data_IF_775865545058
#
_entry.id   IF_775865545058
#
_cell.length_a   1.000
_cell.length_b   1.000
_cell.length_c   1.000
_cell.angle_alpha   90.00
_cell.angle_beta   90.00
_cell.angle_gamma   90.00
#
_symmetry.space_group_name_H-M   'P 1'
#
loop_
_entity.id
_entity.type
_entity.pdbx_description
1 polymer ?
#
# COMPACT_ATOMS: atom_id res chain seq x y z
N UNK A 1 64.15 0.57 33.83
CA UNK A 1 63.34 1.76 33.51
C UNK A 1 63.68 2.11 31.62
N UNK A 2 62.23 2.10 31.38
CA UNK A 2 61.01 2.14 31.36
C UNK A 2 60.40 2.10 29.97
N UNK A 3 59.97 1.02 29.75
CA UNK A 3 58.52 0.72 28.93
C UNK A 3 57.61 1.76 28.22
N UNK A 4 58.25 2.59 27.93
CA UNK A 4 57.10 3.69 28.04
C UNK A 4 56.81 4.17 26.49
N UNK A 5 57.84 3.74 25.41
CA UNK A 5 57.15 4.48 23.89
C UNK A 5 56.72 3.79 22.97
N UNK A 6 56.21 2.46 23.18
CA UNK A 6 55.09 1.71 22.43
C UNK A 6 53.62 1.97 22.10
N UNK A 7 53.34 2.45 23.67
CA UNK A 7 52.06 2.10 23.29
C UNK A 7 51.20 3.67 22.98
N UNK A 8 51.62 4.07 22.13
CA UNK A 8 51.19 5.70 21.48
C UNK A 8 50.99 5.23 19.98
N UNK A 9 51.24 4.22 19.03
CA UNK A 9 50.70 3.94 17.76
C UNK A 9 50.08 3.09 17.72
N UNK A 10 49.36 2.34 18.54
CA UNK A 10 47.83 1.58 18.62
C UNK A 10 47.00 2.40 18.67
N UNK A 11 46.69 3.46 18.48
CA UNK A 11 45.53 3.98 18.48
C UNK A 11 45.12 4.46 17.60
N UNK A 12 46.17 4.84 16.21
CA UNK A 12 45.56 5.28 15.01
C UNK A 12 44.98 4.05 14.11
N UNK A 13 45.33 3.02 14.13
CA UNK A 13 44.42 1.72 13.04
C UNK A 13 42.69 1.86 13.52
N UNK A 14 42.39 2.09 15.38
CA UNK A 14 41.44 2.30 15.62
C UNK A 14 40.32 2.96 15.43
N UNK A 15 40.87 4.10 15.11
CA UNK A 15 40.15 5.45 14.43
C UNK A 15 39.95 5.40 13.01
N UNK A 16 41.01 4.82 12.50
CA UNK A 16 40.60 4.62 10.98
C UNK A 16 39.91 3.54 10.82
N UNK A 17 39.44 2.33 11.36
CA UNK A 17 38.33 1.40 11.49
C UNK A 17 37.30 2.30 11.95
N UNK A 18 37.43 3.06 12.61
CA UNK A 18 35.71 3.77 12.96
C UNK A 18 35.55 4.64 11.66
N UNK A 19 36.26 5.17 11.43
CA UNK A 19 35.83 5.83 10.07
C UNK A 19 35.44 5.30 8.71
N UNK A 20 35.92 4.03 8.50
CA UNK A 20 35.50 2.87 7.37
C UNK A 20 33.87 2.48 7.51
N UNK A 21 33.84 2.41 9.00
CA UNK A 21 32.05 2.31 9.42
C UNK A 21 31.41 3.09 9.42
N UNK A 22 31.75 4.45 8.90
CA UNK A 22 30.42 5.30 8.67
C UNK A 22 30.69 5.47 6.94
N UNK A 23 31.18 4.87 6.59
CA UNK A 23 30.71 4.68 4.84
C UNK A 23 29.73 3.79 4.37
N UNK A 24 29.14 2.69 5.62
CA UNK A 24 28.22 2.22 4.95
C UNK A 24 26.66 2.78 4.48
N UNK A 25 26.30 2.81 3.13
CA UNK A 25 24.64 3.22 2.80
C UNK A 25 23.89 2.41 3.92
N UNK A 26 23.45 3.92 4.43
CA UNK A 26 22.25 3.82 5.51
C UNK A 26 21.56 2.99 4.44
N UNK A 27 21.23 1.63 4.51
CA UNK A 27 19.87 0.91 4.34
C UNK A 27 18.86 1.46 4.89
N UNK A 28 18.25 2.60 4.03
CA UNK A 28 16.98 3.00 4.35
C UNK A 28 17.10 4.72 4.00
N UNK A 29 18.44 5.17 2.98
CA UNK A 29 17.64 6.44 2.34
C UNK A 29 17.16 6.34 1.23
N UNK A 30 15.70 5.59 1.11
CA UNK A 30 15.13 6.10 0.35
C UNK A 30 15.58 7.51 -0.34
N UNK A 31 15.92 6.80 -1.72
CA UNK A 31 15.94 8.89 -3.01
C UNK A 31 14.88 9.22 -2.32
N UNK A 32 14.89 10.64 -2.10
CA UNK A 32 14.04 11.41 -2.10
C UNK A 32 13.22 11.85 -3.47
N UNK A 33 11.72 11.66 -3.48
CA UNK A 33 10.81 11.30 -4.59
C UNK A 33 11.34 13.16 -5.09
N UNK A 34 11.46 13.26 -6.10
CA UNK A 34 11.61 15.13 -6.19
C UNK A 34 10.72 15.08 -7.24
N UNK A 35 9.33 15.92 -6.46
CA UNK A 35 8.70 16.56 -6.52
C UNK A 35 8.58 17.12 -7.71
N UNK A 36 7.96 17.22 -9.65
CA UNK A 36 8.08 17.84 -10.19
C UNK A 36 7.21 19.55 -10.20
N UNK A 37 7.99 20.34 -10.49
CA UNK A 37 7.10 21.67 -10.02
C UNK A 37 6.82 22.25 -11.37
N UNK A 38 5.42 22.83 -11.58
CA UNK A 38 5.45 24.00 -12.60
C UNK A 38 6.14 24.73 -12.51
N UNK A 39 6.18 25.65 -13.90
CA UNK A 39 7.13 27.23 -14.14
C UNK A 39 6.88 27.93 -12.93
N UNK A 40 6.10 28.08 -12.16
CA UNK A 40 5.70 29.44 -11.03
C UNK A 40 5.78 28.76 -9.55
N UNK A 41 6.36 27.44 -9.91
CA UNK A 41 7.28 26.41 -8.34
C UNK A 41 5.96 25.58 -7.57
N UNK A 42 4.91 25.51 -7.96
CA UNK A 42 3.80 24.58 -7.41
C UNK A 42 4.24 23.16 -7.98
N UNK A 43 3.75 21.82 -7.18
CA UNK A 43 3.58 20.99 -7.65
C UNK A 43 2.68 20.40 -8.82
N UNK A 44 3.79 20.26 -9.88
CA UNK A 44 2.73 19.69 -11.07
C UNK A 44 2.74 18.50 -10.72
N UNK A 45 0.77 18.44 -11.02
CA UNK A 45 -0.31 17.60 -11.09
C UNK A 45 -0.94 17.24 -11.99
N UNK A 46 -0.13 17.55 -13.13
CA UNK A 46 -0.43 17.40 -14.58
C UNK A 46 -0.26 15.91 -14.91
N UNK A 47 -1.46 15.43 -15.73
CA UNK A 47 -1.41 13.54 -15.83
C UNK A 47 -2.03 13.33 -16.72
N UNK A 48 -1.93 12.14 -16.77
CA UNK A 48 -3.26 11.11 -16.82
C UNK A 48 -3.50 10.25 -15.97
N UNK A 49 -4.87 10.53 -15.01
CA UNK A 49 -5.25 9.42 -13.86
C UNK A 49 -6.23 8.49 -14.45
N UNK A 50 -6.15 7.01 -13.88
CA UNK A 50 -6.90 6.20 -13.96
C UNK A 50 -7.30 5.77 -12.55
N UNK A 51 -8.82 5.14 -12.67
CA UNK A 51 -8.74 4.42 -11.49
C UNK A 51 -8.60 3.03 -11.68
N UNK A 52 -8.29 2.23 -12.72
CA UNK A 52 -8.37 0.67 -13.28
C UNK A 52 -6.77 0.18 -12.55
N UNK A 53 -6.83 -0.13 -11.30
CA UNK A 53 -5.45 -0.82 -10.24
C UNK A 53 -5.96 -2.68 -10.44
N UNK A 54 -4.92 -3.17 -10.58
CA UNK A 54 -5.35 -4.28 -9.79
C UNK A 54 -4.52 -4.50 -8.03
N UNK A 55 -3.93 -3.98 -8.02
CA UNK A 55 -3.23 -3.38 -6.84
C UNK A 55 -4.16 -3.27 -5.73
N UNK A 56 -4.24 -4.52 -4.49
CA UNK A 56 -5.08 -4.31 -3.46
C UNK A 56 -5.35 -3.06 -2.76
N UNK A 57 -6.23 -2.92 -2.12
CA UNK A 57 -6.43 -1.62 -1.34
C UNK A 57 -5.34 -1.77 -0.19
N UNK A 58 -5.69 -2.58 0.57
CA UNK A 58 -5.14 -3.28 2.03
C UNK A 58 -4.41 -4.81 1.74
N UNK A 59 -3.10 -4.84 2.01
CA UNK A 59 -2.41 -5.50 1.99
C UNK A 59 -2.85 -7.18 2.43
N UNK A 60 -3.17 -7.88 2.21
CA UNK A 60 -2.68 -9.12 2.22
C UNK A 60 -2.07 -9.69 3.75
N UNK A 61 -2.91 -10.37 4.60
CA UNK A 61 -1.75 -10.84 5.55
C UNK A 61 -1.17 -11.57 5.76
N UNK A 62 -0.58 -12.36 5.01
CA UNK A 62 0.26 -13.10 4.09
C UNK A 62 1.33 -12.78 3.77
N UNK A 63 1.02 -11.33 2.92
CA UNK A 63 2.32 -10.67 2.25
C UNK A 63 2.87 -9.36 3.85
N UNK A 64 2.19 -9.43 4.34
CA UNK A 64 2.32 -8.43 5.49
C UNK A 64 3.83 -7.59 5.27
N UNK A 65 5.09 -8.71 5.35
CA UNK A 65 6.27 -7.76 5.39
C UNK A 65 7.06 -8.31 3.86
N UNK A 66 5.82 -7.93 2.68
CA UNK A 66 6.78 -7.67 1.78
C UNK A 66 5.49 -6.40 0.74
N UNK A 67 6.03 -5.58 0.56
CA UNK A 67 5.68 -4.08 -0.08
C UNK A 67 5.50 -4.77 -1.39
N UNK A 68 6.44 -5.27 -2.22
CA UNK A 68 6.94 -5.26 -3.70
C UNK A 68 6.98 -7.13 -4.30
N UNK A 69 6.49 -7.47 -5.28
CA UNK A 69 6.10 -8.33 -5.30
C UNK A 69 7.69 -8.74 -6.39
N UNK A 70 8.17 -9.64 -6.96
CA UNK A 70 8.79 -10.18 -7.80
C UNK A 70 8.57 -10.41 -9.03
N UNK A 71 9.01 -9.73 -10.16
CA UNK A 71 8.90 -10.19 -11.53
C UNK A 71 7.94 -10.76 -12.11
N UNK A 72 7.89 -12.45 -11.22
CA UNK A 72 7.94 -13.23 -11.61
C UNK A 72 6.70 -14.01 -10.67
N UNK A 73 6.18 -12.90 -9.79
CA UNK A 73 5.34 -13.60 -8.78
C UNK A 73 3.62 -11.98 -9.61
N UNK A 74 4.62 -10.64 -10.26
CA UNK A 74 4.06 -10.20 -10.29
C UNK A 74 3.16 -10.72 -11.61
N UNK A 75 3.79 -11.43 -12.58
CA UNK A 75 3.44 -11.83 -14.26
C UNK A 75 2.43 -13.29 -13.46
N UNK A 76 2.83 -13.66 -12.75
CA UNK A 76 1.96 -15.38 -12.47
C UNK A 76 0.29 -14.52 -12.01
N UNK A 77 0.38 -13.21 -10.95
CA UNK A 77 -0.58 -12.92 -10.78
C UNK A 77 -1.45 -11.99 -12.37
N UNK A 78 -0.84 -11.56 -12.96
CA UNK A 78 -1.53 -10.75 -13.80
C UNK A 78 -2.10 -12.18 -15.02
N UNK A 79 -1.28 -13.28 -15.09
CA UNK A 79 -2.18 -14.42 -15.94
C UNK A 79 -3.42 -15.07 -14.98
N UNK A 80 -3.41 -15.00 -13.91
CA UNK A 80 -4.25 -15.48 -12.80
C UNK A 80 -5.33 -14.45 -12.74
N UNK A 81 -5.17 -12.96 -13.00
CA UNK A 81 -6.71 -12.47 -13.29
C UNK A 81 -6.78 -12.10 -14.26
N UNK A 82 -6.27 -12.41 -15.30
CA UNK A 82 -6.87 -12.43 -16.76
C UNK A 82 -7.63 -13.87 -16.79
N UNK A 83 -7.14 -14.61 -16.17
CA UNK A 83 -8.09 -15.99 -16.34
C UNK A 83 -9.51 -16.07 -15.92
N UNK A 84 -9.10 -15.34 -14.40
CA UNK A 84 -10.53 -15.34 -13.42
C UNK A 84 -11.34 -14.81 -14.15
N UNK A 85 -10.95 -13.14 -15.21
CA UNK A 85 -11.62 -12.69 -15.94
C UNK A 85 -12.44 -13.24 -16.59
N UNK A 86 -11.60 -14.06 -17.70
CA UNK A 86 -11.99 -15.19 -18.63
C UNK A 86 -13.35 -15.72 -18.23
N UNK A 87 -12.48 -16.31 -17.47
CA UNK A 87 -14.20 -17.47 -16.57
C UNK A 87 -15.20 -16.15 -16.20
N UNK A 88 -15.24 -15.32 -15.28
CA UNK A 88 -16.18 -14.39 -14.79
C UNK A 88 -16.81 -14.09 -16.00
N UNK A 89 -16.36 -13.90 -17.55
CA UNK A 89 -16.75 -13.07 -18.73
C UNK A 89 -17.91 -14.41 -19.13
N UNK A 90 -17.59 -15.66 -19.02
CA UNK A 90 -18.23 -17.04 -19.70
C UNK A 90 -19.12 -17.06 -18.90
N UNK A 91 -19.19 -17.27 -17.65
CA UNK A 91 -20.36 -17.58 -17.10
C UNK A 91 -20.93 -17.14 -16.38
N UNK A 92 -21.40 -15.62 -16.90
CA UNK A 92 -22.31 -14.09 -16.40
C UNK A 92 -22.44 -14.27 -15.10
N UNK A 93 -21.32 -14.83 -14.38
CA UNK A 93 -20.94 -14.71 -12.90
C UNK A 93 -21.00 -14.00 -12.37
N UNK A 94 -21.68 -12.77 -11.41
CA UNK A 94 -21.17 -11.35 -11.29
C UNK A 94 -21.51 -10.46 -11.92
N UNK A 95 -22.85 -10.21 -12.68
CA UNK A 95 -23.36 -9.08 -13.85
C UNK A 95 -21.56 -8.94 -14.72
N UNK A 96 -21.89 -10.10 -15.72
CA UNK A 96 -20.55 -9.95 -16.69
C UNK A 96 -20.85 -8.37 -17.71
N UNK A 97 -22.63 -8.01 -17.67
CA UNK A 97 -22.25 -6.61 -17.80
C UNK A 97 -21.77 -5.79 -17.51
N UNK A 98 -21.26 -5.69 -16.35
CA UNK A 98 -20.59 -4.78 -16.04
C UNK A 98 -18.60 -4.89 -15.88
N UNK A 99 -18.57 -6.52 -16.87
CA UNK A 99 -17.17 -6.73 -17.46
C UNK A 99 -16.48 -6.16 -18.02
N UNK A 100 -17.35 -4.49 -18.59
CA UNK A 100 -16.71 -3.79 -19.39
C UNK A 100 -16.12 -2.61 -18.24
N UNK A 101 -16.46 -2.58 -17.07
CA UNK A 101 -15.62 -1.90 -16.30
C UNK A 101 -14.83 -2.51 -15.84
N UNK A 102 -14.42 -3.29 -15.56
CA UNK A 102 -13.60 -4.12 -14.93
C UNK A 102 -12.61 -4.92 -16.22
N UNK A 103 -12.62 -4.52 -17.66
CA UNK A 103 -12.31 -5.42 -18.27
C UNK A 103 -11.37 -4.36 -19.26
N UNK A 104 -12.12 -2.93 -19.35
CA UNK A 104 -11.14 -2.03 -19.86
C UNK A 104 -9.75 -1.25 -19.41
N UNK A 105 -9.30 -2.09 -18.15
CA UNK A 105 -8.83 -1.62 -17.15
C UNK A 105 -7.18 -1.66 -17.64
N UNK A 106 -6.46 -2.44 -18.39
CA UNK A 106 -5.10 -3.13 -18.65
C UNK A 106 -4.62 -2.58 -17.04
N UNK A 107 -4.80 -2.81 -16.17
CA UNK A 107 -4.59 -2.45 -14.66
C UNK A 107 -3.36 -3.29 -14.70
N UNK A 108 -1.81 -2.98 -14.49
CA UNK A 108 -1.13 -3.23 -14.33
C UNK A 108 -0.79 -3.64 -12.78
N UNK A 109 -0.39 -4.58 -12.18
CA UNK A 109 -0.16 -4.72 -10.83
C UNK A 109 1.08 -3.45 -10.74
N UNK A 110 0.92 -2.39 -9.48
CA UNK A 110 2.54 -1.58 -9.79
C UNK A 110 3.41 -2.27 -9.19
N UNK A 111 3.34 -3.83 -9.14
CA UNK A 111 4.50 -4.53 -8.55
C UNK A 111 3.97 -4.30 -6.80
N UNK A 112 2.86 -3.48 -6.18
CA UNK A 112 3.28 -3.22 -4.97
C UNK A 112 1.71 -3.80 -4.56
N UNK A 113 1.79 -4.61 -3.33
CA UNK A 113 0.93 -5.44 -2.50
C UNK A 113 0.16 -4.56 -2.03
N UNK A 114 0.36 -3.53 -2.10
CA UNK A 114 -1.07 -2.59 -1.53
C UNK A 114 -0.96 -1.00 -2.16
N UNK A 115 -2.38 -0.70 -2.04
CA UNK A 115 -2.30 0.95 -2.48
C UNK A 115 -1.90 1.83 -1.17
N UNK A 116 -2.01 1.55 -0.32
CA UNK A 116 -1.60 1.70 1.48
C UNK A 116 0.03 1.78 1.71
N UNK A 117 0.54 3.34 1.60
CA UNK A 117 1.96 2.92 1.84
C UNK A 117 2.39 3.05 3.56
N UNK A 118 1.63 3.72 4.24
CA UNK A 118 2.23 4.32 5.47
C UNK A 118 0.42 3.02 6.22
N UNK A 119 0.76 2.99 7.51
CA UNK A 119 1.65 2.03 7.76
C UNK A 119 1.97 1.27 6.71
N UNK A 120 3.42 0.89 7.41
CA UNK A 120 4.07 0.01 6.12
C UNK A 120 3.57 -1.19 6.27
N UNK A 121 3.04 -2.05 7.18
CA UNK A 121 2.05 -3.02 6.79
C UNK A 121 1.05 -2.95 5.74
N UNK A 122 0.77 -1.92 5.17
CA UNK A 122 0.08 -1.79 4.22
C UNK A 122 -1.46 -1.80 4.38
N UNK A 123 -1.82 -1.78 5.68
CA UNK A 123 -3.32 -2.07 6.74
C UNK A 123 -3.64 -0.56 7.09
N UNK A 124 -5.37 -0.10 6.89
CA UNK A 124 -5.46 0.52 7.67
C UNK A 124 -5.14 0.99 9.36
N UNK A 125 -5.01 1.92 9.68
CA UNK A 125 -4.79 1.95 11.18
C UNK A 125 -6.30 1.72 11.96
N UNK A 126 -5.86 0.80 13.10
CA UNK A 126 -6.66 0.82 13.81
C UNK A 126 -7.90 2.31 14.17
N UNK A 127 -8.63 2.16 14.39
CA UNK A 127 -9.24 3.85 14.51
C UNK A 127 -9.42 4.17 15.61
N UNK A 128 -9.20 5.10 15.89
CA UNK A 128 -9.47 6.42 17.22
C UNK A 128 -10.43 6.21 17.49
N UNK A 129 -10.93 6.66 19.24
CA UNK A 129 -12.70 6.22 19.53
C UNK A 129 -13.11 7.07 18.86
N UNK A 130 -12.79 8.45 18.44
CA UNK A 130 -13.84 9.14 17.75
C UNK A 130 -14.27 8.77 16.44
N UNK A 131 -13.06 8.16 15.85
CA UNK A 131 -13.19 7.33 14.43
C UNK A 131 -14.69 5.89 14.80
N UNK A 132 -14.13 5.00 15.85
CA UNK A 132 -15.42 4.29 16.35
C UNK A 132 -16.72 4.93 16.78
N UNK A 133 -16.81 5.88 17.27
CA UNK A 133 -18.16 6.80 17.48
C UNK A 133 -18.84 7.32 16.19
N UNK A 134 -17.87 7.66 15.00
CA UNK A 134 -18.58 7.97 13.66
C UNK A 134 -18.97 6.90 13.15
N UNK A 135 -18.28 6.02 13.08
CA UNK A 135 -18.37 4.78 12.56
C UNK A 135 -19.61 3.60 13.24
N UNK A 136 -20.12 3.95 14.48
CA UNK A 136 -20.82 3.47 15.22
C UNK A 136 -22.43 4.46 14.92
N UNK A 137 -22.42 5.85 14.74
CA UNK A 137 -22.99 7.12 14.38
C UNK A 137 -23.87 6.96 13.27
N UNK A 138 -22.86 6.52 12.32
CA UNK A 138 -22.93 5.94 11.08
C UNK A 138 -23.77 4.75 10.50
N UNK A 139 -23.44 3.66 11.23
CA UNK A 139 -24.15 2.26 11.14
C UNK A 139 -25.20 2.50 11.71
N UNK A 140 -26.04 3.19 12.69
CA UNK A 140 -27.17 3.15 13.25
C UNK A 140 -27.75 4.21 12.70
N UNK A 141 -27.25 5.37 12.01
CA UNK A 141 -28.18 6.41 11.19
C UNK A 141 -28.78 5.16 9.50
N UNK A 142 -27.17 4.39 9.12
CA UNK A 142 -28.32 3.52 8.16
C UNK A 142 -29.74 2.24 8.68
N UNK A 143 -29.01 1.87 9.68
CA UNK A 143 -29.79 1.05 10.09
C UNK A 143 -31.58 1.67 10.45
N UNK A 144 -31.65 2.90 10.77
CA UNK A 144 -32.81 3.69 11.17
C UNK A 144 -33.76 4.47 9.36
N UNK A 145 -32.38 3.78 8.73
CA UNK A 145 -33.24 5.07 6.98
C UNK A 145 -34.31 4.41 6.70
N UNK A 146 -35.16 4.82 6.36
CA UNK A 146 -36.44 4.65 5.59
C UNK A 146 -36.66 5.41 4.09
N UNK A 147 -37.00 4.47 3.23
CA UNK A 147 -37.73 5.05 1.88
C UNK A 147 -39.24 4.99 1.93
N UNK A 148 -39.71 6.05 2.15
CA UNK A 148 -41.18 6.29 2.27
C UNK A 148 -41.88 5.49 3.60
N UNK A 149 -42.18 4.66 3.92
CA UNK A 149 -43.00 3.94 5.27
C UNK A 149 -41.86 3.38 5.97
N UNK A 150 -41.13 2.68 5.17
CA UNK A 150 -40.73 0.86 5.35
C UNK A 150 -39.45 1.53 5.00
N UNK A 151 -38.58 0.90 6.51
CA UNK A 151 -37.09 0.86 7.14
C UNK A 151 -36.60 -0.15 5.94
N UNK A 152 -35.25 0.20 5.48
CA UNK A 152 -34.42 -0.61 4.55
C UNK A 152 -33.71 -1.54 5.05
N UNK A 153 -33.83 -1.11 6.65
CA UNK A 153 -33.22 -2.18 7.19
C UNK A 153 -34.12 -2.77 8.26
N UNK A 154 -34.71 -4.13 7.92
CA UNK A 154 -35.31 -4.96 8.67
C UNK A 154 -34.82 -5.52 9.94
N UNK A 155 -33.41 -5.98 9.91
CA UNK A 155 -32.67 -6.44 11.19
C UNK A 155 -31.52 -6.06 11.01
N UNK A 156 -30.32 -6.67 11.95
CA UNK A 156 -29.33 -6.51 12.67
C UNK A 156 -28.44 -7.17 11.43
N UNK A 157 -29.07 -8.13 11.27
CA UNK A 157 -28.05 -9.20 10.07
C UNK A 157 -27.63 -8.49 8.76
N UNK A 158 -28.98 -7.45 7.91
CA UNK A 158 -28.91 -6.73 6.81
C UNK A 158 -27.94 -5.87 6.80
N UNK A 159 -26.83 -5.55 8.26
CA UNK A 159 -26.10 -4.57 8.10
C UNK A 159 -24.73 -5.37 8.01
N UNK A 160 -24.35 -6.40 8.63
CA UNK A 160 -23.37 -7.31 8.73
C UNK A 160 -22.43 -7.70 7.63
#
# INVERSE_FOLDING_TARGET
MKHRFLARISALPAIAGLMLLAQLPAAGQQAKFAVPRTAWGDPDLEGVYTFATLTPFQRPAAQAAKAVLTEEEQKALEEQLKKKQAENIATNEHFSYNALWFASDEGRPTGRTSILIDPEDGRLPPLTERGQKLRAEAQARAATKRIGKDQLVDTWEDIS
#
